data_IF_742746958064
#
_entry.id   IF_742746958064
#
_cell.length_a   1.000
_cell.length_b   1.000
_cell.length_c   1.000
_cell.angle_alpha   90.00
_cell.angle_beta   90.00
_cell.angle_gamma   90.00
#
_symmetry.space_group_name_H-M   'P 1'
#
loop_
_entity.id
_entity.type
_entity.pdbx_description
1 polymer ?
#
# COMPACT_ATOMS: atom_id res chain seq x y z
N UNK A 1 73.07 1.59 -32.80
CA UNK A 1 72.22 2.61 -33.32
C UNK A 1 70.89 1.92 -32.98
N UNK A 2 70.52 1.18 -31.75
CA UNK A 2 69.56 2.13 -30.57
C UNK A 2 68.53 2.82 -31.36
N UNK A 3 67.20 2.44 -31.36
CA UNK A 3 66.51 2.45 -30.17
C UNK A 3 65.09 1.82 -29.49
N UNK A 4 65.17 1.66 -28.25
CA UNK A 4 64.10 0.76 -27.95
C UNK A 4 63.47 1.59 -27.27
N UNK A 5 62.45 1.86 -28.02
CA UNK A 5 61.16 3.26 -27.29
C UNK A 5 59.91 2.12 -26.66
N UNK A 6 59.71 2.54 -25.52
CA UNK A 6 58.83 1.43 -24.34
C UNK A 6 57.32 1.71 -24.94
N UNK A 7 55.82 0.46 -24.53
CA UNK A 7 55.22 0.81 -24.62
C UNK A 7 54.05 2.16 -23.75
N UNK A 8 53.60 2.99 -24.73
CA UNK A 8 52.79 3.90 -24.24
C UNK A 8 51.34 3.51 -23.25
N UNK A 9 51.55 3.95 -22.12
CA UNK A 9 50.80 3.64 -20.80
C UNK A 9 49.42 4.54 -21.65
N UNK A 10 48.42 3.38 -21.10
CA UNK A 10 46.70 3.96 -21.53
C UNK A 10 46.59 5.25 -20.75
N UNK A 11 45.98 6.47 -21.31
CA UNK A 11 45.97 7.51 -20.73
C UNK A 11 44.44 7.33 -20.05
N UNK A 12 44.30 7.37 -18.91
CA UNK A 12 43.21 7.48 -18.09
C UNK A 12 42.10 8.04 -18.16
N UNK A 13 41.19 7.68 -18.81
CA UNK A 13 39.99 8.33 -18.87
C UNK A 13 39.03 9.01 -18.03
N UNK A 14 38.94 9.64 -17.60
CA UNK A 14 38.19 10.21 -16.43
C UNK A 14 36.76 9.97 -16.40
N UNK A 15 36.40 9.22 -14.89
CA UNK A 15 35.04 8.92 -14.97
C UNK A 15 34.13 9.77 -15.68
N UNK A 16 33.43 9.45 -16.32
CA UNK A 16 32.07 10.53 -17.10
C UNK A 16 30.83 10.21 -15.55
N UNK A 17 30.97 11.97 -14.88
CA UNK A 17 29.59 12.18 -13.95
C UNK A 17 29.27 11.42 -14.74
N UNK A 18 27.89 10.64 -13.92
CA UNK A 18 26.50 10.13 -13.79
C UNK A 18 25.50 11.06 -14.29
N UNK A 19 24.96 11.40 -15.44
CA UNK A 19 23.66 12.28 -15.98
C UNK A 19 22.74 11.55 -15.25
N UNK A 20 22.11 12.73 -13.96
CA UNK A 20 21.04 12.45 -13.56
C UNK A 20 19.55 12.09 -14.45
N UNK A 21 18.99 10.62 -14.09
CA UNK A 21 17.91 10.57 -14.58
C UNK A 21 16.76 11.58 -14.75
N UNK A 22 16.46 12.29 -15.39
CA UNK A 22 15.48 12.99 -15.49
C UNK A 22 13.89 12.62 -15.27
N UNK A 23 13.71 12.78 -14.04
CA UNK A 23 12.45 12.58 -13.40
C UNK A 23 11.15 13.29 -14.03
N UNK A 24 10.44 12.20 -15.27
CA UNK A 24 9.14 12.96 -16.24
C UNK A 24 8.29 12.25 -14.97
N UNK A 25 8.35 14.03 -14.63
CA UNK A 25 7.10 13.81 -13.65
C UNK A 25 5.73 13.17 -14.38
N UNK A 26 5.53 12.21 -14.18
CA UNK A 26 3.96 12.19 -14.37
C UNK A 26 2.96 12.36 -13.24
N UNK A 27 2.54 13.24 -13.65
CA UNK A 27 1.13 14.25 -13.28
C UNK A 27 0.31 12.99 -12.42
N UNK A 28 0.25 13.02 -11.22
CA UNK A 28 -1.05 12.77 -10.37
C UNK A 28 -1.81 13.61 -10.87
N UNK A 29 -3.11 13.19 -11.54
CA UNK A 29 -4.21 14.13 -11.60
C UNK A 29 -5.07 13.43 -10.43
N UNK A 30 -4.85 14.36 -9.24
CA UNK A 30 -6.28 14.45 -8.45
C UNK A 30 -7.22 14.63 -8.96
N UNK A 31 -7.88 13.91 -9.53
CA UNK A 31 -9.62 14.04 -9.65
C UNK A 31 -10.62 14.97 -8.38
N UNK A 32 -10.09 16.18 -8.61
CA UNK A 32 -10.60 16.62 -7.88
C UNK A 32 -12.79 16.37 -8.00
N UNK A 33 -13.17 15.13 -7.45
CA UNK A 33 -14.49 14.72 -7.30
C UNK A 33 -15.33 15.84 -6.16
N UNK A 34 -15.93 16.23 -6.25
CA UNK A 34 -16.73 17.16 -5.20
C UNK A 34 -17.28 15.83 -4.40
N UNK A 35 -17.00 16.33 -2.75
CA UNK A 35 -17.75 15.27 -1.81
C UNK A 35 -18.43 14.98 -2.10
N UNK A 36 -18.82 13.81 -2.68
CA UNK A 36 -20.38 13.01 -2.38
C UNK A 36 -20.27 12.71 -1.62
N UNK A 37 -21.87 12.74 -1.21
CA UNK A 37 -22.46 12.24 -0.42
C UNK A 37 -23.41 10.77 -0.59
N UNK A 38 -23.20 10.08 0.09
CA UNK A 38 -24.17 8.55 -0.11
C UNK A 38 -24.90 8.38 1.17
N UNK A 39 -25.99 7.18 1.32
CA UNK A 39 -26.73 7.32 2.07
C UNK A 39 -26.68 4.92 2.21
N UNK A 40 -26.09 4.95 3.81
CA UNK A 40 -26.64 2.51 3.51
C UNK A 40 -27.64 2.88 3.25
N UNK A 41 -27.65 1.63 1.94
CA UNK A 41 -29.52 1.19 2.29
C UNK A 41 -29.55 -0.63 2.63
N UNK A 42 -28.23 -1.09 2.71
CA UNK A 42 -28.56 -2.40 3.16
C UNK A 42 -26.60 -2.64 3.82
N UNK A 43 -26.85 -3.43 4.88
CA UNK A 43 -25.78 -4.27 5.53
C UNK A 43 -25.63 -5.72 5.72
N UNK A 44 -25.05 -6.14 5.27
CA UNK A 44 -24.46 -7.92 5.35
C UNK A 44 -23.12 -8.18 6.04
N UNK A 45 -23.18 -8.43 7.79
CA UNK A 45 -22.09 -8.54 7.76
C UNK A 45 -21.10 -7.37 7.51
N UNK A 46 -19.70 -7.92 6.91
CA UNK A 46 -18.83 -6.86 6.46
C UNK A 46 -19.53 -6.06 5.04
N UNK A 47 -20.12 -6.80 4.83
CA UNK A 47 -20.46 -5.80 3.24
C UNK A 47 -21.67 -4.91 3.26
N UNK A 48 -21.49 -3.74 2.98
CA UNK A 48 -22.45 -2.77 2.71
C UNK A 48 -22.76 -1.91 1.63
N UNK A 49 -24.04 -1.94 1.19
CA UNK A 49 -24.64 -0.88 0.15
C UNK A 49 -24.62 0.38 0.20
N UNK A 50 -24.18 0.91 -0.44
CA UNK A 50 -24.15 2.55 -0.26
C UNK A 50 -24.94 3.03 -1.54
N UNK A 51 -25.81 3.77 -1.65
CA UNK A 51 -26.45 4.87 -2.51
C UNK A 51 -25.72 6.21 -2.86
N UNK A 52 -26.05 6.48 -3.61
CA UNK A 52 -25.42 7.98 -4.02
C UNK A 52 -26.22 8.45 -5.08
N UNK A 53 -26.91 9.77 -4.36
CA UNK A 53 -27.93 10.56 -5.27
C UNK A 53 -26.95 11.29 -7.00
N UNK A 54 -25.76 11.05 -6.57
CA UNK A 54 -24.81 11.78 -7.75
C UNK A 54 -23.99 11.40 -8.31
N UNK A 55 -22.47 11.75 -7.81
CA UNK A 55 -21.20 10.77 -8.82
C UNK A 55 -21.03 9.88 -7.88
N UNK A 56 -20.75 8.60 -8.69
CA UNK A 56 -20.71 7.27 -7.64
C UNK A 56 -18.86 7.67 -7.72
N UNK A 57 -18.13 6.93 -6.75
CA UNK A 57 -17.11 6.35 -6.27
C UNK A 57 -16.39 5.62 -6.79
N UNK A 58 -14.88 5.75 -7.28
CA UNK A 58 -14.23 4.80 -8.38
C UNK A 58 -14.15 3.81 -7.32
N UNK A 59 -14.38 2.20 -8.07
CA UNK A 59 -13.93 0.49 -7.84
C UNK A 59 -12.85 1.31 -6.78
N UNK A 60 -12.02 0.46 -5.85
CA UNK A 60 -11.09 0.51 -4.78
C UNK A 60 -11.36 2.36 -3.90
N UNK A 61 -12.41 3.28 -4.24
CA UNK A 61 -12.17 4.37 -3.56
C UNK A 61 -12.85 4.12 -2.29
N UNK A 62 -12.22 4.69 -0.77
CA UNK A 62 -12.52 4.47 0.26
C UNK A 62 -13.49 6.13 0.50
N UNK A 63 -14.94 5.27 1.58
CA UNK A 63 -15.54 6.13 1.81
C UNK A 63 -15.41 6.15 3.84
N UNK A 64 -16.06 6.99 4.19
CA UNK A 64 -16.20 7.61 5.61
C UNK A 64 -17.49 7.28 6.16
N UNK A 65 -18.01 6.37 6.97
CA UNK A 65 -19.29 7.22 8.01
C UNK A 65 -18.78 7.29 9.17
N UNK A 66 -19.60 7.78 10.00
CA UNK A 66 -19.01 7.87 12.06
C UNK A 66 -19.96 6.23 12.32
N UNK A 67 -19.28 5.47 13.17
CA UNK A 67 -19.77 4.40 13.92
C UNK A 67 -19.76 4.51 15.42
N UNK A 68 -20.35 3.51 16.29
CA UNK A 68 -20.16 3.52 17.39
C UNK A 68 -19.94 1.82 17.54
N UNK A 69 -18.72 1.42 18.61
CA UNK A 69 -18.28 0.42 19.01
C UNK A 69 -19.21 0.22 19.72
N UNK A 70 -19.27 -0.84 19.89
CA UNK A 70 -21.11 -1.54 20.38
C UNK A 70 -20.14 -2.53 21.64
N UNK A 71 -18.68 -2.33 21.98
CA UNK A 71 -17.77 -3.05 23.26
C UNK A 71 -17.70 -1.56 23.93
N UNK A 72 -17.08 -0.85 23.34
CA UNK A 72 -16.87 0.30 24.53
C UNK A 72 -17.16 1.35 24.28
N UNK A 73 -18.16 0.79 23.62
CA UNK A 73 -19.54 2.81 23.04
C UNK A 73 -18.74 3.98 22.85
N UNK A 74 -17.06 4.12 22.33
CA UNK A 74 -16.86 4.53 22.09
C UNK A 74 -17.06 5.43 20.20
N UNK A 75 -17.48 6.29 19.64
CA UNK A 75 -17.48 6.91 18.60
C UNK A 75 -16.25 6.67 17.52
N UNK A 76 -15.98 6.30 16.44
CA UNK A 76 -15.22 5.79 15.20
C UNK A 76 -15.36 5.88 14.52
N UNK A 77 -14.91 6.31 13.34
CA UNK A 77 -14.57 7.09 12.09
C UNK A 77 -14.46 5.38 11.05
N UNK A 78 -15.54 4.52 10.45
CA UNK A 78 -15.29 3.64 9.78
C UNK A 78 -15.17 3.92 8.50
N UNK A 79 -14.34 3.18 8.25
CA UNK A 79 -13.93 3.03 6.44
C UNK A 79 -14.38 2.04 5.72
N UNK A 80 -15.22 2.18 4.55
CA UNK A 80 -15.63 1.22 3.03
C UNK A 80 -14.24 1.43 2.41
N UNK A 81 -14.35 0.56 1.53
CA UNK A 81 -13.75 0.36 0.30
C UNK A 81 -14.69 0.06 -0.37
N UNK A 82 -15.02 0.47 -1.59
CA UNK A 82 -15.57 0.30 -2.76
C UNK A 82 -15.29 -1.23 -3.18
N UNK A 83 -16.14 -2.08 -3.58
CA UNK A 83 -15.67 -3.47 -4.35
C UNK A 83 -16.49 -3.04 -5.74
N UNK A 84 -17.61 -2.92 -5.83
CA UNK A 84 -17.75 -3.36 -7.07
C UNK A 84 -19.03 -2.25 -7.26
N UNK A 85 -19.63 -2.21 -8.84
CA UNK A 85 -20.74 -0.97 -8.61
C UNK A 85 -22.37 -2.21 -9.26
N UNK A 86 -22.99 -1.85 -8.62
CA UNK A 86 -24.35 -2.58 -8.67
C UNK A 86 -25.14 -1.98 -9.70
N UNK A 87 -25.29 -0.93 -9.83
CA UNK A 87 -26.44 -0.58 -10.41
C UNK A 87 -27.37 0.14 -9.78
N UNK A 88 -28.09 1.78 -10.29
CA UNK A 88 -29.16 2.33 -9.48
C UNK A 88 -28.56 3.13 -9.05
N UNK A 89 -27.56 3.43 -8.95
CA UNK A 89 -26.88 4.81 -8.27
C UNK A 89 -26.14 3.68 -6.88
N UNK A 90 -25.87 2.54 -6.61
CA UNK A 90 -25.53 1.86 -5.72
C UNK A 90 -24.23 1.17 -5.57
N UNK A 91 -23.58 1.34 -4.89
CA UNK A 91 -22.48 0.84 -5.01
C UNK A 91 -21.69 -0.26 -3.38
N UNK A 92 -21.33 -1.43 -3.69
CA UNK A 92 -21.00 -2.63 -2.78
C UNK A 92 -19.83 -2.57 -2.12
N UNK A 93 -19.58 -2.05 -0.70
CA UNK A 93 -18.34 -1.90 0.03
C UNK A 93 -18.08 -3.15 1.07
N UNK A 94 -16.61 -2.95 1.42
CA UNK A 94 -16.07 -3.82 2.60
C UNK A 94 -15.85 -3.15 3.69
N UNK A 95 -16.59 -3.55 4.97
CA UNK A 95 -16.10 -2.15 6.06
C UNK A 95 -15.07 -2.95 6.50
N UNK A 96 -14.42 -1.64 6.68
CA UNK A 96 -12.46 -2.08 7.18
C UNK A 96 -12.41 -2.33 8.96
N UNK A 97 -13.88 -1.86 9.46
CA UNK A 97 -13.58 -2.40 10.79
C UNK A 97 -15.45 -3.30 11.18
N UNK A 98 -15.34 -3.34 12.51
CA UNK A 98 -16.95 -3.61 13.25
C UNK A 98 -18.25 -2.94 12.56
N UNK A 99 -19.07 -3.86 11.69
CA UNK A 99 -20.25 -2.81 10.87
C UNK A 99 -21.64 -2.92 12.14
N UNK A 100 -21.17 -3.68 13.02
CA UNK A 100 -22.28 -3.36 14.29
C UNK A 100 -22.70 -2.07 14.46
N UNK A 101 -23.78 -2.21 14.82
CA UNK A 101 -24.30 -0.40 14.88
C UNK A 101 -24.53 0.31 13.85
N UNK A 102 -24.02 0.26 12.66
CA UNK A 102 -24.97 0.58 11.14
C UNK A 102 -26.07 0.84 11.22
N UNK A 103 -26.78 1.75 10.49
CA UNK A 103 -28.34 1.98 10.13
C UNK A 103 -28.16 2.79 8.94
N UNK A 104 -29.89 1.75 8.68
CA UNK A 104 -30.19 2.29 7.07
C UNK A 104 -30.10 3.90 6.85
N UNK A 105 -29.88 4.64 6.07
CA UNK A 105 -29.94 6.15 5.55
C UNK A 105 -28.57 7.30 6.19
N UNK A 106 -27.86 6.21 7.02
CA UNK A 106 -26.84 6.63 7.36
C UNK A 106 -25.90 7.27 6.63
N UNK A 107 -25.47 8.83 6.52
CA UNK A 107 -24.52 9.22 5.69
C UNK A 107 -23.22 8.73 5.53
N UNK A 108 -22.85 8.63 4.91
CA UNK A 108 -21.66 7.89 4.01
C UNK A 108 -20.87 9.01 2.81
N UNK A 109 -19.33 9.37 3.32
CA UNK A 109 -18.98 10.09 2.14
C UNK A 109 -17.44 10.04 2.04
N UNK A 110 -17.45 10.08 0.24
CA UNK A 110 -16.67 9.41 -0.30
C UNK A 110 -14.83 10.58 0.15
N UNK A 111 -14.32 9.39 0.17
CA UNK A 111 -12.70 10.47 0.50
C UNK A 111 -12.21 11.11 -0.71
N UNK A 112 -12.60 10.78 -1.97
CA UNK A 112 -12.00 10.54 -3.60
C UNK A 112 -11.39 10.10 -3.78
N UNK A 113 -10.47 9.34 -2.96
CA UNK A 113 -9.36 8.58 -3.11
C UNK A 113 -9.34 7.21 -2.49
N UNK A 114 -8.43 5.61 -2.83
CA UNK A 114 -8.19 5.19 -2.40
C UNK A 114 -7.63 5.21 -0.96
N UNK A 115 -8.16 4.12 -0.14
CA UNK A 115 -7.16 4.02 1.36
C UNK A 115 -5.71 4.46 1.48
N UNK A 116 -5.62 5.67 1.64
CA UNK A 116 -4.11 6.15 2.31
C UNK A 116 -3.70 5.75 3.46
N UNK A 117 -2.35 4.97 3.40
CA UNK A 117 -1.52 4.85 4.12
C UNK A 117 -0.63 5.71 4.80
N UNK A 118 -0.18 5.96 5.65
CA UNK A 118 1.61 6.25 6.21
C UNK A 118 2.32 5.82 5.73
N UNK A 119 3.64 6.39 5.12
CA UNK A 119 4.66 6.02 4.81
C UNK A 119 5.73 7.33 5.05
N UNK A 120 7.55 6.15 5.06
CA UNK A 120 8.53 7.05 5.49
C UNK A 120 8.72 6.15 6.70
N UNK A 121 10.34 7.17 7.36
CA UNK A 121 10.72 7.16 8.29
C UNK A 121 9.88 6.78 9.43
N UNK A 122 8.94 8.00 9.60
CA UNK A 122 8.16 7.97 10.67
C UNK A 122 7.38 6.84 10.91
N UNK A 123 7.75 5.89 10.39
CA UNK A 123 6.52 4.42 10.69
C UNK A 123 7.21 3.37 11.19
N UNK A 124 8.41 3.69 11.34
CA UNK A 124 9.42 3.03 11.49
C UNK A 124 9.59 2.53 13.21
N UNK A 125 9.07 0.97 13.32
CA UNK A 125 8.67 1.06 14.77
C UNK A 125 7.34 0.85 15.07
N UNK A 126 6.63 1.69 14.03
CA UNK A 126 5.13 1.96 14.76
C UNK A 126 4.52 0.42 14.25
N UNK A 127 3.44 0.25 15.46
CA UNK A 127 2.16 -0.76 15.04
C UNK A 127 0.92 0.31 14.07
N UNK A 128 0.36 -0.41 12.64
CA UNK A 128 -0.63 0.50 12.26
C UNK A 128 -1.79 -0.68 11.91
N UNK A 129 -3.10 -0.33 11.66
CA UNK A 129 -4.11 -1.02 11.03
C UNK A 129 -3.94 -0.73 9.53
N UNK A 130 -5.13 -1.44 8.92
CA UNK A 130 -5.46 -1.41 7.71
C UNK A 130 -5.44 -0.63 7.18
N UNK A 131 -6.09 0.67 7.83
CA UNK A 131 -6.98 2.03 7.29
C UNK A 131 -5.35 3.15 7.37
N UNK A 132 -4.30 2.51 8.41
CA UNK A 132 -2.90 3.43 8.49
C UNK A 132 -3.45 4.24 9.90
N UNK A 133 -4.11 4.04 10.52
CA UNK A 133 -3.89 4.68 12.11
C UNK A 133 -3.40 3.99 12.98
N UNK A 134 -2.74 4.99 13.65
CA UNK A 134 -1.68 3.25 14.77
C UNK A 134 -2.49 3.46 16.03
N UNK A 135 -2.47 1.80 16.22
CA UNK A 135 -2.85 0.83 17.55
C UNK A 135 -2.09 0.55 18.25
N UNK A 136 -0.32 1.33 18.39
CA UNK A 136 0.57 1.14 19.45
C UNK A 136 0.81 2.01 20.90
N UNK A 137 -0.73 2.92 21.13
CA UNK A 137 -0.93 3.82 21.76
C UNK A 137 0.65 4.60 22.36
N UNK A 138 0.75 4.95 21.14
CA UNK A 138 2.09 5.85 21.06
C UNK A 138 1.95 7.26 19.90
N UNK A 139 0.62 7.44 20.61
CA UNK A 139 0.38 9.38 19.99
C UNK A 139 0.15 8.79 17.77
N UNK A 140 -0.45 10.26 17.46
CA UNK A 140 0.03 10.15 15.83
C UNK A 140 1.31 9.40 15.34
N UNK A 141 1.36 9.04 14.10
CA UNK A 141 2.60 8.87 13.33
C UNK A 141 3.03 10.31 12.70
N UNK A 142 3.98 11.06 12.96
CA UNK A 142 4.73 12.11 12.21
C UNK A 142 5.43 11.52 10.82
N UNK A 143 4.13 11.78 9.95
CA UNK A 143 4.98 11.65 8.59
C UNK A 143 4.13 12.71 7.67
N UNK A 144 4.58 13.52 6.91
CA UNK A 144 3.60 14.01 5.29
C UNK A 144 3.32 12.96 4.00
N UNK A 145 4.44 11.73 4.06
CA UNK A 145 4.19 11.34 3.15
C UNK A 145 2.75 10.11 3.31
N UNK A 146 2.04 10.08 2.30
CA UNK A 146 0.74 8.98 2.34
C UNK A 146 1.25 8.17 0.93
N UNK A 147 0.46 7.03 0.81
CA UNK A 147 0.48 6.39 -0.31
C UNK A 147 -1.03 5.61 -0.60
N UNK A 148 -1.57 5.66 -1.75
CA UNK A 148 -2.82 4.26 -1.71
C UNK A 148 -2.30 2.97 -1.70
N UNK A 149 -2.98 2.49 -0.97
CA UNK A 149 -2.62 0.56 -1.14
C UNK A 149 -2.87 0.17 -2.01
N UNK A 150 -4.03 0.58 -3.38
CA UNK A 150 -3.86 0.13 -4.13
C UNK A 150 -3.23 0.76 -5.31
N UNK A 151 -2.16 0.17 -5.74
CA UNK A 151 -1.10 0.73 -7.13
C UNK A 151 -1.16 -0.39 -8.38
N UNK A 152 -0.92 0.07 -9.72
CA UNK A 152 -0.39 -0.77 -10.17
C UNK A 152 1.08 -1.65 -10.40
N UNK A 153 1.50 -3.03 -10.63
CA UNK A 153 2.46 -3.75 -10.49
C UNK A 153 3.75 -2.72 -11.91
N UNK A 154 4.84 -3.17 -11.38
CA UNK A 154 5.74 -2.50 -11.79
C UNK A 154 5.47 -2.81 -13.18
N UNK A 155 6.15 -2.14 -13.86
CA UNK A 155 6.27 -2.28 -15.64
C UNK A 155 6.80 -3.08 -16.03
N UNK A 156 7.02 -3.55 -16.78
CA UNK A 156 8.12 -4.65 -17.66
C UNK A 156 9.76 -3.72 -18.00
N UNK A 157 9.63 -3.14 -18.13
CA UNK A 157 10.95 -2.27 -18.23
C UNK A 157 11.45 -1.80 -16.36
N UNK A 158 10.50 -1.69 -15.72
CA UNK A 158 11.07 -1.35 -14.81
C UNK A 158 11.78 -2.22 -14.00
N UNK A 159 11.63 -3.84 -14.39
CA UNK A 159 11.61 -5.01 -13.93
C UNK A 159 13.50 -5.31 -13.60
N UNK A 160 13.90 -5.38 -13.17
CA UNK A 160 15.17 -6.13 -12.23
C UNK A 160 15.45 -7.13 -13.27
N UNK A 161 16.53 -8.03 -14.27
CA UNK A 161 17.02 -8.88 -14.31
C UNK A 161 17.65 -9.31 -13.33
N UNK A 162 18.36 -8.96 -12.58
CA UNK A 162 20.01 -9.00 -11.89
C UNK A 162 19.50 -10.08 -10.99
N UNK A 163 19.86 -11.39 -10.67
CA UNK A 163 19.92 -12.06 -9.45
C UNK A 163 20.93 -11.61 -8.93
N UNK A 164 20.75 -11.81 -7.25
CA UNK A 164 21.75 -11.25 -6.40
C UNK A 164 21.68 -12.31 -4.90
N UNK A 165 22.51 -13.14 -4.46
CA UNK A 165 21.86 -13.80 -3.44
C UNK A 165 22.05 -13.14 -2.41
N UNK A 166 20.52 -12.82 -1.18
CA UNK A 166 20.98 -12.64 0.09
C UNK A 166 21.21 -13.81 1.07
N UNK A 167 22.42 -13.48 1.36
CA UNK A 167 23.42 -13.87 2.66
C UNK A 167 22.24 -13.67 4.13
N UNK A 168 21.76 -15.46 3.95
CA UNK A 168 20.65 -14.90 5.69
C UNK A 168 21.24 -15.71 7.15
N UNK A 169 22.71 -16.23 6.98
CA UNK A 169 23.36 -16.65 7.73
C UNK A 169 22.83 -17.60 8.64
N UNK A 170 21.30 -18.62 8.12
CA UNK A 170 20.93 -19.70 8.06
C UNK A 170 21.49 -20.79 7.25
N UNK A 171 22.61 -21.69 8.17
CA UNK A 171 23.25 -22.72 7.07
C UNK A 171 22.70 -23.62 6.28
N UNK A 172 21.12 -24.10 6.15
CA UNK A 172 20.10 -24.78 6.05
C UNK A 172 19.53 -24.22 4.38
N UNK A 173 19.14 -22.62 5.03
CA UNK A 173 18.67 -21.79 3.82
C UNK A 173 19.91 -21.43 2.75
N UNK A 174 21.11 -21.22 3.52
CA UNK A 174 22.28 -20.53 2.04
C UNK A 174 22.52 -21.78 1.73
N UNK A 175 22.65 -23.01 1.93
CA UNK A 175 23.35 -24.18 1.53
C UNK A 175 22.15 -24.67 0.52
N UNK A 176 21.01 -24.81 0.89
CA UNK A 176 19.85 -25.87 0.02
C UNK A 176 19.05 -24.72 -0.91
N UNK A 177 18.15 -23.64 -0.36
CA UNK A 177 17.79 -22.72 -1.23
C UNK A 177 17.87 -21.56 -0.44
N UNK A 178 19.03 -20.98 -1.44
CA UNK A 178 19.44 -19.83 -1.06
C UNK A 178 18.54 -18.71 -1.70
N UNK A 179 17.71 -17.51 -0.48
CA UNK A 179 17.65 -16.22 -1.06
C UNK A 179 17.90 -15.54 -2.04
N UNK A 180 16.77 -14.82 -2.82
CA UNK A 180 17.17 -13.82 -4.13
C UNK A 180 17.21 -12.35 -3.38
N UNK A 181 17.73 -11.17 -3.41
CA UNK A 181 17.52 -9.97 -2.89
C UNK A 181 16.39 -9.56 -3.99
N UNK A 182 15.24 -8.78 -3.26
CA UNK A 182 14.38 -8.60 -4.11
C UNK A 182 13.18 -9.51 -4.44
N UNK A 183 13.72 -11.01 -4.38
CA UNK A 183 12.91 -12.22 -4.99
C UNK A 183 11.52 -12.05 -4.36
N UNK A 184 10.67 -13.16 -3.86
CA UNK A 184 9.43 -13.60 -3.43
C UNK A 184 10.12 -15.11 -2.91
N UNK A 185 10.33 -14.76 -1.60
CA UNK A 185 10.07 -16.05 -1.20
C UNK A 185 8.97 -16.70 0.55
N UNK A 186 8.58 -18.06 0.15
CA UNK A 186 7.69 -18.76 1.31
C UNK A 186 8.12 -19.87 1.72
N UNK A 187 7.53 -19.32 2.92
CA UNK A 187 7.85 -20.35 4.00
C UNK A 187 6.99 -21.20 4.41
N UNK A 188 6.70 -22.34 3.73
CA UNK A 188 5.88 -23.90 3.76
C UNK A 188 5.79 -24.76 4.79
N UNK A 189 4.80 -24.74 5.74
CA UNK A 189 4.63 -25.39 6.57
C UNK A 189 3.38 -26.03 7.63
N UNK A 190 2.98 -27.14 8.53
CA UNK A 190 1.89 -26.89 9.57
C UNK A 190 2.17 -26.33 10.56
N UNK A 191 0.93 -26.58 11.53
CA UNK A 191 0.97 -25.45 12.58
C UNK A 191 2.29 -25.90 13.82
N UNK A 192 3.10 -25.26 14.35
CA UNK A 192 4.43 -25.34 15.55
C UNK A 192 5.62 -25.60 14.55
N UNK A 193 5.92 -25.69 12.73
CA UNK A 193 7.21 -25.99 12.67
C UNK A 193 7.89 -24.91 12.32
N UNK A 194 7.43 -23.91 13.55
CA UNK A 194 8.52 -23.15 13.61
C UNK A 194 8.54 -21.59 12.77
N UNK A 195 7.81 -21.23 11.51
CA UNK A 195 7.58 -20.33 10.53
C UNK A 195 7.78 -18.92 11.49
N UNK A 196 7.24 -19.17 12.56
CA UNK A 196 7.53 -17.28 12.94
C UNK A 196 8.82 -17.39 13.87
N UNK A 197 9.19 -18.11 13.86
CA UNK A 197 10.90 -18.09 14.38
C UNK A 197 12.01 -18.20 13.95
N UNK A 198 11.46 -18.94 12.77
CA UNK A 198 12.64 -18.49 11.38
C UNK A 198 13.18 -17.15 11.21
#
# INVERSE_FOLDING_TARGET
MTDTAAPKKPAAKKPAAPKAPKVAAATAAATTSAVATGRIVQVIGAVVDVEFDGHLPAILSALETQNIDQKTGAPFTLVLEVAQHLGENVVRTIAMDTSEGLTRGQPVTDTGSSILAPVGPGTLGRIMNVVGQPIDEQGPIKTTMYRPIHREAPSFEEQSTSSEILVTGIKVIDLMCPYTKGGKTGLFGGAGVGKTVT
#
